data_IF_923641551911
#
_entry.id   IF_923641551911
#
_cell.length_a   1.000
_cell.length_b   1.000
_cell.length_c   1.000
_cell.angle_alpha   90.00
_cell.angle_beta   90.00
_cell.angle_gamma   90.00
#
_symmetry.space_group_name_H-M   'P 1'
#
loop_
_entity.id
_entity.type
_entity.pdbx_description
1 polymer ?
#
# COMPACT_ATOMS: atom_id res chain seq x y z
N UNK A 1 -7.34 -15.50 16.90
CA UNK A 1 -7.21 -14.32 16.19
C UNK A 1 -6.08 -13.91 15.21
N UNK A 2 -6.09 -13.85 13.99
CA UNK A 2 -5.16 -13.48 13.08
C UNK A 2 -4.90 -11.84 13.42
N UNK A 3 -3.65 -11.53 14.10
CA UNK A 3 -3.05 -10.14 14.29
C UNK A 3 -3.09 -9.49 12.73
N UNK A 4 -3.57 -7.91 12.75
CA UNK A 4 -3.56 -7.38 11.09
C UNK A 4 -1.77 -7.46 11.34
N UNK A 5 -1.58 -8.02 10.53
CA UNK A 5 -0.19 -8.31 9.22
C UNK A 5 0.18 -6.75 9.30
N UNK A 6 -0.37 -6.17 8.75
CA UNK A 6 -0.70 -4.69 8.54
C UNK A 6 0.14 -3.63 9.74
N UNK A 7 1.12 -3.81 10.06
CA UNK A 7 1.12 -2.44 11.39
C UNK A 7 1.38 -1.26 10.39
N UNK A 8 0.67 -0.64 11.16
CA UNK A 8 0.21 0.97 11.02
C UNK A 8 1.35 1.96 11.39
N UNK A 9 2.65 1.37 11.93
CA UNK A 9 3.79 2.05 11.74
C UNK A 9 4.86 0.93 10.43
N UNK A 10 4.70 1.32 9.47
CA UNK A 10 6.18 1.17 8.72
C UNK A 10 7.59 1.51 9.58
N UNK A 11 8.15 0.76 10.43
CA UNK A 11 9.60 1.68 10.60
C UNK A 11 10.55 1.06 9.65
N UNK A 12 10.69 2.50 9.43
CA UNK A 12 11.35 2.55 8.11
C UNK A 12 13.00 2.47 8.27
N UNK A 13 13.14 2.41 9.60
CA UNK A 13 14.43 2.15 10.25
C UNK A 13 15.12 0.31 9.91
N UNK A 14 13.93 0.13 9.89
CA UNK A 14 14.45 -1.84 10.03
C UNK A 14 14.58 -2.01 8.67
N UNK A 15 13.78 -1.55 7.75
CA UNK A 15 14.01 -2.04 5.92
C UNK A 15 15.63 -3.05 5.70
N UNK A 16 14.89 -3.85 5.29
CA UNK A 16 15.83 -4.64 4.18
C UNK A 16 16.17 -4.10 3.02
N UNK A 17 17.68 -3.95 2.19
CA UNK A 17 17.60 -3.28 1.19
C UNK A 17 17.15 -3.64 0.30
N UNK A 18 16.03 -4.65 -0.27
CA UNK A 18 15.01 -4.84 -0.84
C UNK A 18 14.01 -3.74 -0.44
N UNK A 19 13.70 -3.70 0.62
CA UNK A 19 12.23 -2.92 0.96
C UNK A 19 12.81 -1.37 0.83
N UNK A 20 13.95 -1.23 0.91
CA UNK A 20 14.55 0.14 0.61
C UNK A 20 14.22 0.46 -0.50
N UNK A 21 14.74 -0.51 -1.59
CA UNK A 21 14.46 -0.44 -3.06
C UNK A 21 13.30 -0.31 -3.72
N UNK A 22 12.40 -1.06 -3.16
CA UNK A 22 10.73 -1.11 -3.62
C UNK A 22 10.08 0.41 -2.97
N UNK A 23 10.25 0.90 -1.48
CA UNK A 23 10.01 2.04 -1.08
C UNK A 23 10.39 3.47 -2.12
N UNK A 24 12.01 2.88 -2.28
CA UNK A 24 12.53 4.38 -3.19
C UNK A 24 11.17 4.41 -4.55
N UNK A 25 11.43 3.05 -5.53
CA UNK A 25 10.73 3.11 -6.49
C UNK A 25 9.50 3.40 -6.58
N UNK A 26 8.28 3.32 -5.55
CA UNK A 26 6.54 3.38 -5.03
C UNK A 26 6.71 5.11 -4.65
N UNK A 27 7.66 5.68 -4.17
CA UNK A 27 7.74 6.67 -3.24
C UNK A 27 7.25 8.05 -4.34
N UNK A 28 6.50 8.60 -3.92
CA UNK A 28 6.02 9.47 -5.34
C UNK A 28 5.23 9.39 -6.05
N UNK A 29 5.09 8.29 -6.94
CA UNK A 29 4.25 7.80 -7.86
C UNK A 29 2.94 8.25 -7.69
N UNK A 30 2.24 8.01 -8.90
CA UNK A 30 0.45 9.00 -8.83
C UNK A 30 -0.09 7.52 -9.25
N UNK A 31 -1.53 7.55 -8.81
CA UNK A 31 -2.18 6.36 -9.92
C UNK A 31 -2.13 6.20 -11.33
N UNK A 32 -1.89 7.09 -11.99
CA UNK A 32 -1.59 7.23 -13.71
C UNK A 32 -0.23 6.44 -13.93
N UNK A 33 0.94 6.75 -12.95
CA UNK A 33 2.07 6.04 -13.35
C UNK A 33 2.17 4.43 -12.46
N UNK A 34 1.16 4.21 -12.01
CA UNK A 34 0.81 2.50 -11.91
C UNK A 34 0.11 2.26 -12.55
N UNK A 35 -1.25 2.73 -13.16
CA UNK A 35 -1.60 1.98 -14.28
C UNK A 35 -0.79 1.93 -15.38
N UNK A 36 0.17 3.09 -15.82
CA UNK A 36 1.04 3.10 -17.16
C UNK A 36 2.09 1.65 -17.10
N UNK A 37 2.86 1.55 -15.52
CA UNK A 37 3.63 0.59 -15.36
C UNK A 37 2.68 -0.84 -15.21
N UNK A 38 2.32 -0.65 -14.84
CA UNK A 38 0.70 -2.27 -15.03
C UNK A 38 0.60 -2.92 -16.28
N UNK A 39 0.21 -2.06 -17.23
CA UNK A 39 -0.06 -1.85 -18.74
C UNK A 39 1.72 -2.62 -19.55
N UNK A 40 2.53 -1.91 -19.09
CA UNK A 40 4.39 -2.22 -19.32
C UNK A 40 4.96 -3.85 -18.99
N UNK A 41 4.38 -3.69 -17.85
CA UNK A 41 5.03 -4.89 -17.50
C UNK A 41 4.70 -6.37 -18.09
N UNK A 42 5.97 -6.71 -18.28
CA UNK A 42 5.53 -8.22 -18.66
C UNK A 42 5.17 -9.22 -17.29
N UNK A 43 5.00 -10.25 -17.14
CA UNK A 43 4.44 -11.47 -16.58
C UNK A 43 5.11 -12.51 -16.90
N UNK A 44 6.11 -12.63 -17.42
CA UNK A 44 6.64 -14.46 -18.12
C UNK A 44 7.61 -13.94 -17.17
N UNK A 45 8.48 -13.70 -16.23
CA UNK A 45 9.67 -14.18 -15.14
C UNK A 45 8.74 -13.49 -13.78
N UNK A 46 9.26 -14.53 -12.87
CA UNK A 46 8.98 -14.69 -11.57
C UNK A 46 9.35 -13.19 -10.47
N UNK A 47 10.14 -12.77 -11.36
CA UNK A 47 10.96 -11.84 -10.68
C UNK A 47 9.90 -10.19 -11.14
N UNK A 48 9.42 -10.27 -12.34
CA UNK A 48 8.42 -9.24 -13.14
C UNK A 48 7.42 -9.53 -12.69
N UNK A 49 6.49 -10.94 -12.49
CA UNK A 49 5.29 -11.29 -11.55
C UNK A 49 4.89 -10.84 -10.59
N UNK A 50 6.42 -10.80 -9.46
CA UNK A 50 6.09 -10.51 -7.98
C UNK A 50 6.53 -9.06 -8.22
N UNK A 51 6.81 -8.35 -8.87
CA UNK A 51 6.56 -6.36 -8.96
C UNK A 51 5.22 -6.49 -9.60
N UNK A 52 4.49 -7.16 -10.53
CA UNK A 52 3.14 -6.91 -11.43
C UNK A 52 2.16 -7.11 -9.78
N UNK A 53 2.71 -7.90 -9.16
CA UNK A 53 1.59 -8.07 -8.08
C UNK A 53 1.42 -7.09 -6.88
N UNK A 54 2.96 -6.42 -6.82
CA UNK A 54 3.14 -5.12 -5.75
C UNK A 54 2.30 -3.92 -6.31
N UNK A 55 2.80 -3.86 -7.52
CA UNK A 55 1.95 -2.51 -8.46
C UNK A 55 0.23 -2.55 -8.42
N UNK A 56 -0.10 -4.20 -8.54
CA UNK A 56 -1.58 -4.44 -8.72
C UNK A 56 -2.25 -4.15 -7.28
N UNK A 57 -1.43 -4.65 -5.86
CA UNK A 57 -2.16 -4.28 -4.85
C UNK A 57 -2.19 -3.02 -4.13
N UNK A 58 -1.63 -2.56 -4.76
CA UNK A 58 -0.98 -1.10 -4.64
C UNK A 58 -2.14 0.07 -5.17
N UNK A 59 -2.04 0.01 -6.49
CA UNK A 59 -3.27 0.51 -7.26
C UNK A 59 -4.57 0.22 -6.59
N UNK A 60 -4.76 -1.13 -6.23
CA UNK A 60 -6.63 -1.25 -5.24
C UNK A 60 -6.02 -0.69 -4.11
N UNK A 61 -5.07 -0.63 -3.47
CA UNK A 61 -5.51 -0.03 -2.13
C UNK A 61 -5.34 1.87 -2.52
N UNK A 62 -4.93 2.17 -3.76
CA UNK A 62 -4.97 3.75 -3.73
C UNK A 62 -6.53 4.04 -4.63
N UNK A 63 -6.63 3.44 -4.96
CA UNK A 63 -8.13 2.98 -5.42
C UNK A 63 -9.34 3.64 -5.10
N UNK A 64 -9.55 2.68 -3.59
CA UNK A 64 -9.96 2.31 -2.66
C UNK A 64 -10.36 3.49 -1.29
N UNK A 65 -9.19 3.41 -1.23
CA UNK A 65 -8.85 4.18 -0.18
C UNK A 65 -8.28 5.54 0.24
N UNK A 66 -8.06 6.23 -1.23
CA UNK A 66 -7.71 7.57 -1.23
C UNK A 66 -8.64 8.28 -1.67
N UNK A 67 -9.19 9.39 -0.62
CA UNK A 67 -9.71 10.42 -0.68
C UNK A 67 -9.37 11.10 -2.21
N UNK A 68 -9.98 11.89 -3.20
CA UNK A 68 -10.28 12.25 -4.29
C UNK A 68 -8.57 13.06 -4.85
N UNK A 69 -8.88 14.28 -3.40
CA UNK A 69 -7.36 14.94 -3.20
C UNK A 69 -5.99 14.74 -3.19
N UNK A 70 -5.73 12.99 -3.04
CA UNK A 70 -4.85 12.34 -2.85
C UNK A 70 -4.33 11.40 -3.33
N UNK A 71 -3.04 12.01 -4.91
CA UNK A 71 -3.14 11.87 -5.78
C UNK A 71 -1.35 10.70 -5.78
N UNK A 72 -1.07 10.92 -4.91
CA UNK A 72 0.74 10.15 -4.41
C UNK A 72 0.22 9.27 -4.18
N UNK A 73 1.42 7.86 -3.95
CA UNK A 73 1.61 6.67 -2.99
C UNK A 73 1.83 7.53 -1.66
N UNK A 74 1.33 7.09 -0.47
CA UNK A 74 1.17 6.90 0.68
C UNK A 74 2.09 6.00 1.43
N UNK A 75 2.96 6.36 2.27
CA UNK A 75 3.30 4.85 3.36
C UNK A 75 2.31 4.19 3.64
N UNK A 76 1.09 4.77 3.90
CA UNK A 76 0.25 3.74 4.56
C UNK A 76 0.08 2.62 3.33
N UNK A 77 0.14 2.97 2.28
CA UNK A 77 -0.26 2.14 0.68
C UNK A 77 1.24 0.80 0.56
N UNK A 78 2.07 1.16 0.94
CA UNK A 78 3.30 0.71 0.97
C UNK A 78 3.43 -0.87 1.91
N UNK A 79 2.73 -1.01 3.14
CA UNK A 79 2.81 -1.76 4.51
C UNK A 79 2.61 -2.93 3.76
N UNK A 80 1.51 -3.29 2.58
CA UNK A 80 1.04 -4.58 1.96
C UNK A 80 2.30 -4.99 0.90
N UNK A 81 2.94 -4.30 -0.07
CA UNK A 81 3.64 -4.40 -0.68
C UNK A 81 5.17 -4.91 -0.31
N UNK A 82 5.41 -5.22 1.23
CA UNK A 82 6.37 -5.65 1.86
C UNK A 82 6.27 -6.96 2.05
N UNK A 83 5.02 -7.33 2.73
CA UNK A 83 4.27 -8.66 2.89
C UNK A 83 3.90 -9.95 1.58
N UNK A 84 4.32 -9.86 0.36
CA UNK A 84 3.68 -10.32 -0.52
C UNK A 84 4.23 -11.96 -0.49
N UNK A 85 4.82 -12.57 0.60
CA UNK A 85 4.82 -13.51 0.87
C UNK A 85 3.74 -14.84 1.25
N UNK A 86 2.65 -13.36 2.19
CA UNK A 86 1.57 -14.33 3.13
C UNK A 86 0.34 -13.12 2.55
N UNK A 87 0.44 -12.82 1.95
CA UNK A 87 -0.58 -11.33 1.40
C UNK A 87 -2.14 -12.34 1.34
N UNK A 88 -2.03 -13.65 0.85
CA UNK A 88 -3.87 -13.70 1.03
C UNK A 88 -3.98 -13.85 2.44
N UNK A 89 -2.84 -14.36 3.33
CA UNK A 89 -3.28 -14.72 4.76
C UNK A 89 -3.48 -13.34 5.65
N UNK A 90 -3.54 -12.12 4.75
CA UNK A 90 -3.83 -11.08 5.98
C UNK A 90 -5.50 -10.57 5.94
N UNK A 91 -5.50 -10.14 6.87
CA UNK A 91 -7.27 -9.82 7.18
C UNK A 91 -7.28 -8.13 6.58
N UNK A 92 -7.98 -8.21 5.32
CA UNK A 92 -7.87 -7.63 4.74
C UNK A 92 -8.95 -6.87 4.77
N UNK A 93 -10.32 -7.30 5.61
CA UNK A 93 -11.60 -6.56 5.82
C UNK A 93 -10.75 -5.73 7.52
N UNK A 94 -10.25 -6.21 8.58
CA UNK A 94 -9.92 -5.49 9.84
C UNK A 94 -9.18 -4.59 8.74
N UNK A 95 -8.09 -4.27 7.65
CA UNK A 95 -7.48 -3.37 7.37
C UNK A 95 -7.76 -2.15 6.58
N UNK A 96 -9.28 -2.67 5.60
CA UNK A 96 -9.89 -1.36 5.38
C UNK A 96 -11.03 -0.95 6.28
N UNK A 97 -11.60 -1.56 7.32
CA UNK A 97 -12.28 -0.93 8.50
C UNK A 97 -11.20 0.12 9.34
N UNK A 98 -9.74 -0.55 10.05
CA UNK A 98 -9.41 0.37 10.37
C UNK A 98 -8.96 1.54 9.43
N UNK A 99 -8.85 1.52 8.45
CA UNK A 99 -8.51 2.71 7.57
C UNK A 99 -9.70 3.44 7.71
N UNK A 100 -11.00 3.35 7.50
CA UNK A 100 -12.14 4.15 7.40
C UNK A 100 -12.61 4.78 8.83
N UNK A 101 -11.97 3.71 9.78
CA UNK A 101 -12.38 4.47 12.02
C UNK A 101 -11.10 5.60 11.58
N UNK A 102 -9.53 5.86 11.23
CA UNK A 102 -9.02 6.64 11.58
C UNK A 102 -9.64 7.98 10.29
N UNK A 103 -9.80 7.39 9.41
CA UNK A 103 -10.43 8.13 8.23
C UNK A 103 -11.16 9.80 9.13
N UNK A 104 -12.37 8.87 9.75
CA UNK A 104 -13.84 9.61 10.67
C UNK A 104 -13.17 9.85 11.61
N UNK A 105 -12.27 9.55 12.62
CA UNK A 105 -11.77 9.95 13.83
C UNK A 105 -10.85 11.34 13.81
N UNK A 106 -10.03 11.29 12.56
CA UNK A 106 -9.23 12.45 12.35
C UNK A 106 -10.12 13.55 11.88
N UNK A 107 -11.03 12.96 10.90
CA UNK A 107 -12.34 14.65 10.49
C UNK A 107 -13.04 15.04 11.82
N UNK A 108 -13.14 14.36 12.61
CA UNK A 108 -13.80 14.85 14.07
C UNK A 108 -13.02 15.50 14.88
N UNK A 109 -11.61 15.31 15.03
CA UNK A 109 -10.70 15.56 15.66
C UNK A 109 -10.29 17.08 15.13
N UNK A 110 -10.39 17.40 13.98
CA UNK A 110 -10.22 18.10 13.16
C UNK A 110 -10.92 19.35 13.29
N UNK A 111 -12.49 18.84 13.75
CA UNK A 111 -13.78 19.99 13.64
C UNK A 111 -14.06 20.30 15.23
N UNK A 112 -13.08 19.85 16.00
CA UNK A 112 -12.98 20.48 17.90
C UNK A 112 -11.95 21.36 17.90
N UNK A 113 -11.25 21.95 16.92
CA UNK A 113 -10.11 22.31 16.87
C UNK A 113 -10.44 24.17 16.06
#
# INVERSE_FOLDING_TARGET
MAGNLFSDKVNFKEFSEENKQIFRRFQGKTLKNLTDEMMDIGVDNDQYRLMFKRIFILYIQMTFLLPITINKVSPVHLAPIFRMDNIAECDWGAHVLNFIIKGITNYRLKRKN
#
